data_IF_143523873612
#
_entry.id   IF_143523873612
#
_cell.length_a   1.000
_cell.length_b   1.000
_cell.length_c   1.000
_cell.angle_alpha   90.00
_cell.angle_beta   90.00
_cell.angle_gamma   90.00
#
_symmetry.space_group_name_H-M   'P 1'
#
loop_
_entity.id
_entity.type
_entity.pdbx_description
1 polymer ?
#
# COMPACT_ATOMS: atom_id res chain seq x y z
N UNK A 1 12.46 -9.66 -13.47
CA UNK A 1 11.24 -9.66 -13.04
C UNK A 1 10.71 -10.42 -12.67
N UNK A 2 11.10 -10.73 -11.02
CA UNK A 2 10.78 -12.14 -10.42
C UNK A 2 9.68 -12.09 -9.47
N UNK A 3 8.73 -13.17 -9.13
CA UNK A 3 7.38 -13.09 -7.90
C UNK A 3 8.40 -13.52 -7.04
N UNK A 4 8.61 -12.66 -6.02
CA UNK A 4 8.98 -12.70 -4.65
C UNK A 4 8.43 -12.87 -3.41
N UNK A 5 6.91 -12.47 -3.41
CA UNK A 5 6.18 -13.20 -2.99
C UNK A 5 4.71 -12.76 -3.19
N UNK A 6 3.54 -13.71 -2.94
CA UNK A 6 2.31 -13.22 -3.22
C UNK A 6 1.04 -13.85 -2.31
N UNK A 7 -0.04 -13.30 -2.29
CA UNK A 7 -1.04 -13.74 -1.56
C UNK A 7 -2.71 -13.24 -1.67
N UNK A 8 -3.68 -13.93 -1.54
CA UNK A 8 -4.89 -13.68 -2.02
C UNK A 8 -5.38 -13.62 -0.68
N UNK A 9 -6.41 -12.40 -0.64
CA UNK A 9 -6.90 -12.23 0.52
C UNK A 9 -8.55 -12.14 0.68
N UNK A 10 -9.64 -12.70 1.73
CA UNK A 10 -10.60 -12.78 1.48
C UNK A 10 -11.20 -12.54 2.58
N UNK A 11 -12.05 -10.98 2.92
CA UNK A 11 -12.61 -10.40 4.21
C UNK A 11 -11.70 -10.11 5.42
N UNK A 12 -10.70 -9.45 5.04
CA UNK A 12 -9.27 -9.27 6.17
C UNK A 12 -9.27 -7.96 6.41
N UNK A 13 -8.60 -7.66 7.42
CA UNK A 13 -8.00 -5.98 7.34
C UNK A 13 -7.19 -5.84 7.70
N UNK A 14 -5.99 -6.54 7.25
CA UNK A 14 -4.43 -7.30 6.49
C UNK A 14 -4.08 -8.39 5.96
N UNK A 15 -3.49 -8.00 5.49
CA UNK A 15 -2.48 -9.30 4.15
C UNK A 15 -1.12 -9.01 4.92
N UNK A 16 -0.37 -10.19 4.91
CA UNK A 16 0.93 -10.14 5.18
C UNK A 16 1.54 -11.33 4.45
N UNK A 17 2.79 -10.62 3.63
CA UNK A 17 3.33 -11.25 2.48
C UNK A 17 5.03 -11.55 3.04
N UNK A 18 4.78 -12.58 3.35
CA UNK A 18 6.68 -12.98 3.75
C UNK A 18 7.79 -12.55 2.36
N UNK A 19 8.58 -11.41 2.41
CA UNK A 19 9.87 -12.18 0.70
C UNK A 19 10.31 -12.73 0.81
N UNK A 20 10.18 -14.14 -0.08
CA UNK A 20 11.58 -15.89 0.38
C UNK A 20 12.63 -15.24 0.56
N UNK A 21 13.30 -14.07 0.08
CA UNK A 21 14.35 -13.95 0.21
C UNK A 21 15.04 -12.24 0.75
N UNK A 22 15.34 -12.13 1.93
CA UNK A 22 15.02 -10.62 2.39
C UNK A 22 16.33 -10.10 0.84
N UNK A 23 15.49 -8.29 0.42
CA UNK A 23 16.04 -7.59 -0.06
C UNK A 23 16.61 -6.50 0.76
N UNK A 24 18.26 -6.09 0.51
CA UNK A 24 19.17 -5.52 1.04
C UNK A 24 19.31 -4.38 0.02
N UNK A 25 19.75 -4.80 -1.20
CA UNK A 25 19.53 -3.59 -1.94
C UNK A 25 18.74 -4.21 -3.49
N UNK A 26 18.03 -2.60 -3.97
CA UNK A 26 17.67 -3.25 -5.83
C UNK A 26 15.69 -2.75 -5.34
N UNK A 27 15.54 -2.93 -6.08
CA UNK A 27 13.96 -2.45 -6.45
C UNK A 27 12.97 -3.24 -6.38
N UNK A 28 12.21 -2.96 -5.93
CA UNK A 28 10.60 -4.08 -5.50
C UNK A 28 9.59 -3.34 -6.41
N UNK A 29 8.78 -4.09 -6.75
CA UNK A 29 7.46 -3.51 -7.20
C UNK A 29 6.21 -4.25 -6.92
N UNK A 30 5.12 -3.75 -5.77
CA UNK A 30 4.02 -4.29 -5.38
C UNK A 30 2.66 -3.31 -6.45
N UNK A 31 1.85 -5.15 -6.92
CA UNK A 31 0.69 -4.35 -7.53
C UNK A 31 -0.96 -5.21 -6.75
N UNK A 32 -1.50 -4.52 -6.08
CA UNK A 32 -2.66 -5.40 -5.70
C UNK A 32 -3.86 -4.82 -6.24
N UNK A 33 -4.75 -5.65 -6.13
CA UNK A 33 -6.22 -5.03 -6.69
C UNK A 33 -7.45 -6.19 -5.70
N UNK A 34 -8.71 -5.11 -5.52
CA UNK A 34 -9.47 -5.84 -4.82
C UNK A 34 -10.67 -5.17 -4.95
N UNK A 35 -11.28 -5.54 -3.57
CA UNK A 35 -12.83 -5.09 -2.83
C UNK A 35 -12.27 -4.55 -1.45
N UNK A 36 -12.57 -3.05 -1.31
CA UNK A 36 -12.69 -2.73 0.39
C UNK A 36 -14.17 -2.61 0.68
N UNK A 37 -14.59 -3.41 1.52
CA UNK A 37 -16.14 -3.17 2.18
C UNK A 37 -15.89 -1.83 3.32
N UNK A 38 -16.10 -0.40 3.15
CA UNK A 38 -16.01 0.14 3.51
C UNK A 38 -17.17 0.63 4.91
N UNK A 39 -18.31 -0.39 5.48
CA UNK A 39 -19.05 -0.21 6.01
C UNK A 39 -19.51 1.06 6.55
N UNK A 40 -19.69 2.40 5.37
CA UNK A 40 -20.46 3.46 5.53
C UNK A 40 -19.37 4.45 6.07
N UNK A 41 -17.93 4.14 6.74
CA UNK A 41 -16.74 4.93 6.81
C UNK A 41 -15.50 5.04 5.71
N UNK A 42 -14.74 5.86 6.62
CA UNK A 42 -13.67 6.39 5.26
C UNK A 42 -12.23 5.58 5.94
N UNK A 43 -11.88 4.70 5.33
CA UNK A 43 -10.21 3.90 5.77
C UNK A 43 -9.16 3.73 4.73
N UNK A 44 -8.21 4.32 4.63
CA UNK A 44 -6.99 4.02 4.64
C UNK A 44 -6.44 2.65 4.33
N UNK A 45 -5.89 2.75 3.14
CA UNK A 45 -4.96 1.55 2.67
C UNK A 45 -3.57 1.20 2.67
N UNK A 46 -2.87 1.16 3.64
CA UNK A 46 -0.98 1.45 4.23
C UNK A 46 -0.59 0.10 3.69
N UNK A 47 0.83 0.60 3.34
CA UNK A 47 1.46 -0.59 2.91
C UNK A 47 2.50 -0.47 4.23
N UNK A 48 2.93 -1.24 5.07
CA UNK A 48 3.63 -1.67 6.19
C UNK A 48 5.47 -2.24 5.58
N UNK A 49 6.15 -2.04 5.85
CA UNK A 49 7.46 -2.82 6.21
C UNK A 49 8.45 -3.86 7.35
N UNK A 50 8.09 -4.92 7.33
CA UNK A 50 8.62 -5.55 8.26
C UNK A 50 7.59 -5.32 9.00
N UNK A 51 6.52 -5.47 8.97
CA UNK A 51 5.46 -5.02 10.04
C UNK A 51 5.82 -3.70 11.35
N UNK A 52 6.58 -3.13 10.69
CA UNK A 52 6.54 -1.96 11.90
C UNK A 52 5.26 -0.81 11.64
N UNK A 53 5.17 -0.05 12.79
CA UNK A 53 4.09 0.31 12.99
C UNK A 53 4.25 1.52 12.97
N UNK A 54 5.73 2.30 13.13
CA UNK A 54 6.47 4.06 13.13
C UNK A 54 7.69 3.87 11.94
N UNK A 55 8.31 4.95 12.23
CA UNK A 55 8.96 5.76 11.24
C UNK A 55 9.22 5.75 9.63
N UNK A 56 7.82 6.00 9.37
CA UNK A 56 7.37 6.31 7.98
C UNK A 56 6.65 7.71 7.96
N UNK A 57 7.59 8.31 6.61
CA UNK A 57 7.40 10.06 6.68
C UNK A 57 6.31 9.90 5.25
N UNK A 58 4.90 9.68 5.46
CA UNK A 58 4.05 9.15 3.98
C UNK A 58 3.25 10.20 3.94
N UNK A 59 3.02 10.62 2.35
CA UNK A 59 1.72 11.02 1.84
C UNK A 59 0.90 10.88 0.78
N UNK A 60 -0.24 11.14 0.49
CA UNK A 60 -0.71 11.30 -1.23
C UNK A 60 -1.45 12.36 -1.36
N UNK A 61 -1.49 12.80 -2.52
CA UNK A 61 -2.13 13.45 -3.26
C UNK A 61 -3.48 13.05 -3.85
N UNK A 62 -4.83 13.23 -3.27
CA UNK A 62 -6.07 12.54 -4.27
C UNK A 62 -6.70 13.76 -5.48
N UNK A 63 -6.67 13.25 -6.31
CA UNK A 63 -7.28 13.88 -7.35
C UNK A 63 -8.30 13.19 -8.03
N UNK A 64 -9.14 13.37 -8.84
CA UNK A 64 -10.50 13.38 -9.74
C UNK A 64 -11.59 13.50 -9.10
N UNK A 65 -12.72 12.89 -8.71
CA UNK A 65 -13.96 13.47 -8.64
C UNK A 65 -13.67 14.62 -7.24
N UNK A 66 -12.89 14.42 -6.49
CA UNK A 66 -12.63 15.08 -4.93
C UNK A 66 -11.17 15.17 -5.12
N UNK A 67 -10.50 16.18 -4.12
CA UNK A 67 -9.43 16.10 -3.82
C UNK A 67 -8.71 16.55 -2.57
N UNK A 68 -7.91 15.88 -2.55
CA UNK A 68 -6.83 15.74 -0.66
C UNK A 68 -5.81 15.70 -0.93
N UNK A 69 -5.23 16.10 0.40
CA UNK A 69 -3.62 15.66 0.61
C UNK A 69 -3.51 14.80 2.25
N UNK A 70 -3.29 14.28 2.54
CA UNK A 70 -2.87 13.37 3.56
C UNK A 70 -1.21 12.96 3.98
N UNK A 71 -1.65 12.77 5.07
CA UNK A 71 -0.01 12.21 5.70
C UNK A 71 -0.18 11.14 6.66
N UNK A 72 0.50 9.97 6.88
CA UNK A 72 0.85 8.87 7.38
C UNK A 72 1.92 8.83 8.25
N UNK A 73 2.22 8.64 9.25
CA UNK A 73 3.37 7.82 9.97
C UNK A 73 3.38 6.50 10.74
N UNK A 74 2.21 5.49 10.15
CA UNK A 74 2.13 4.09 10.41
C UNK A 74 2.73 3.29 9.47
N UNK A 75 2.65 3.90 8.25
CA UNK A 75 2.66 3.05 7.04
C UNK A 75 2.99 4.09 5.77
N UNK A 76 3.39 3.06 4.86
CA UNK A 76 3.39 3.85 3.10
C UNK A 76 1.51 4.51 2.96
N UNK A 77 1.30 5.63 2.60
CA UNK A 77 -0.35 5.84 2.63
C UNK A 77 -0.57 5.91 1.18
N UNK A 78 -1.32 4.32 1.15
CA UNK A 78 -1.05 4.22 -0.45
C UNK A 78 -2.95 4.88 -1.00
N UNK A 79 -3.94 5.04 -0.36
CA UNK A 79 -5.25 5.40 -0.96
C UNK A 79 -5.73 5.49 0.45
N UNK A 80 -7.40 5.63 0.19
CA UNK A 80 -8.39 5.17 0.55
C UNK A 80 -9.43 4.74 -0.29
N UNK A 81 -10.21 4.19 0.74
CA UNK A 81 -11.73 3.57 0.10
C UNK A 81 -12.32 4.97 -0.65
N UNK A 82 -13.56 4.72 -1.20
CA UNK A 82 -13.97 5.76 -1.83
C UNK A 82 -15.20 6.48 -1.63
N UNK A 83 -14.88 7.35 -0.19
CA UNK A 83 -15.44 8.48 0.95
C UNK A 83 -16.72 7.50 1.58
N UNK A 84 -16.80 7.29 2.25
CA UNK A 84 -17.49 6.00 2.88
C UNK A 84 -17.96 5.16 2.43
N UNK A 85 -17.66 4.85 1.18
CA UNK A 85 -18.24 3.92 0.50
C UNK A 85 -17.66 2.53 -0.28
N UNK A 86 -17.96 1.27 -0.33
CA UNK A 86 -17.58 -0.04 -0.43
C UNK A 86 -16.71 0.60 -1.81
N UNK A 87 -15.67 0.18 -2.66
CA UNK A 87 -15.19 0.47 -3.06
C UNK A 87 -13.98 -0.25 -3.59
N UNK A 88 -13.90 -0.41 -5.54
CA UNK A 88 -12.98 -1.56 -5.74
C UNK A 88 -11.21 -0.40 -5.93
N UNK A 89 -10.60 -1.07 -5.59
CA UNK A 89 -9.24 -0.49 -5.76
C UNK A 89 -8.19 -1.22 -6.52
N UNK A 90 -7.19 -0.25 -7.03
CA UNK A 90 -6.17 -1.37 -7.73
C UNK A 90 -4.69 -0.21 -7.10
N UNK A 91 -3.67 -0.97 -6.98
CA UNK A 91 -2.43 0.46 -6.96
C UNK A 91 -1.20 -0.58 -7.25
N UNK A 92 -0.09 0.29 -7.96
CA UNK A 92 1.17 -0.24 -7.95
C UNK A 92 2.23 0.59 -6.81
N UNK A 93 3.16 0.31 -6.34
CA UNK A 93 4.00 0.89 -5.56
C UNK A 93 5.79 0.19 -5.66
N UNK A 94 6.53 1.23 -6.07
CA UNK A 94 7.81 0.42 -6.34
C UNK A 94 8.70 1.10 -4.77
N UNK A 95 9.45 0.37 -4.38
CA UNK A 95 10.22 0.09 -3.35
C UNK A 95 11.53 0.26 -3.89
N UNK A 96 12.26 1.61 -3.45
CA UNK A 96 13.70 1.26 -3.45
C UNK A 96 14.26 1.28 -2.15
N UNK A 97 15.19 -0.22 -1.99
CA UNK A 97 16.20 -0.79 -1.02
C UNK A 97 17.22 -0.20 -1.19
N UNK A 98 18.18 0.11 -0.44
CA UNK A 98 19.38 0.18 -0.27
C UNK A 98 20.39 0.00 0.84
N UNK A 99 21.08 -0.77 1.03
CA UNK A 99 21.25 -1.00 2.41
C UNK A 99 21.83 0.13 3.12
N UNK A 100 23.21 1.01 1.92
CA UNK A 100 23.79 1.96 2.77
C UNK A 100 22.68 3.18 3.21
N UNK A 101 21.80 3.64 2.32
CA UNK A 101 21.18 4.70 2.80
C UNK A 101 20.25 4.90 4.15
N UNK A 102 20.28 3.77 4.65
CA UNK A 102 19.07 3.81 6.03
C UNK A 102 18.01 4.22 5.94
N UNK A 103 17.60 4.05 4.23
CA UNK A 103 16.11 4.20 4.36
C UNK A 103 15.36 3.19 3.02
N UNK A 104 14.06 2.99 3.10
CA UNK A 104 13.53 2.45 1.75
C UNK A 104 12.34 3.81 1.31
N UNK A 105 13.05 4.28 0.31
CA UNK A 105 12.06 4.67 -0.56
C UNK A 105 10.99 4.21 -1.10
N UNK A 106 9.39 4.88 -1.26
CA UNK A 106 8.60 4.16 -1.96
C UNK A 106 7.70 5.40 -2.43
N UNK A 107 7.83 4.86 -3.84
CA UNK A 107 6.84 5.81 -4.84
C UNK A 107 5.92 5.31 -5.72
N UNK A 108 4.75 5.53 -5.98
CA UNK A 108 3.46 4.59 -6.51
C UNK A 108 2.15 5.35 -6.85
N UNK A 109 1.46 4.89 -7.74
CA UNK A 109 -0.04 5.58 -7.57
C UNK A 109 -1.20 3.79 -7.28
N UNK A 110 -2.18 4.69 -7.19
CA UNK A 110 -3.38 4.13 -6.14
C UNK A 110 -4.82 4.78 -7.33
N UNK A 111 -5.62 3.67 -7.55
CA UNK A 111 -7.16 4.40 -7.98
C UNK A 111 -7.94 3.35 -7.05
N UNK A 112 -9.62 4.07 -7.07
CA UNK A 112 -10.48 3.45 -6.26
C UNK A 112 -12.18 4.17 -7.24
N UNK A 113 -12.60 3.44 -7.29
CA UNK A 113 -13.65 3.54 -8.09
C UNK A 113 -15.30 2.88 -7.06
N UNK A 114 -16.04 4.12 -6.70
CA UNK A 114 -16.90 3.61 -5.43
C UNK A 114 -18.25 3.01 -6.16
N UNK A 115 -19.51 2.59 -5.44
CA UNK A 115 -20.46 2.77 -6.03
C UNK A 115 -21.26 3.52 -6.39
N UNK A 116 -20.97 4.74 -6.81
CA UNK A 116 -21.58 5.78 -7.55
C UNK A 116 -20.84 6.19 -8.88
N UNK A 117 -20.13 5.58 -9.06
CA UNK A 117 -18.98 5.72 -10.18
C UNK A 117 -17.94 6.91 -9.84
N UNK A 118 -17.87 7.34 -8.73
CA UNK A 118 -16.76 8.40 -8.26
C UNK A 118 -15.31 7.54 -8.29
N UNK A 119 -14.38 8.43 -9.32
CA UNK A 119 -13.15 7.83 -9.55
C UNK A 119 -12.51 8.50 -8.81
N UNK A 120 -11.61 8.25 -8.01
CA UNK A 120 -10.83 9.16 -7.11
C UNK A 120 -9.40 7.95 -7.54
N UNK A 121 -8.21 9.23 -7.77
CA UNK A 121 -6.64 8.53 -7.82
C UNK A 121 -6.06 9.26 -7.30
N UNK A 122 -4.97 8.55 -6.47
CA UNK A 122 -4.07 8.79 -5.51
C UNK A 122 -2.39 8.70 -6.07
N UNK A 123 -1.69 10.13 -5.75
CA UNK A 123 -0.37 9.91 -6.36
C UNK A 123 0.31 9.50 -4.52
N UNK A 124 0.83 8.56 -4.50
CA UNK A 124 1.78 8.26 -2.95
C UNK A 124 3.58 8.18 -2.94
N UNK A 125 4.05 8.83 -1.78
CA UNK A 125 5.34 8.96 -1.98
C UNK A 125 5.79 8.59 -0.34
N UNK A 126 6.53 7.94 -0.15
CA UNK A 126 7.04 7.52 1.20
C UNK A 126 8.25 7.36 1.53
N UNK A 127 8.61 7.59 2.39
CA UNK A 127 10.08 6.96 3.01
C UNK A 127 9.53 5.89 4.74
N UNK A 128 10.67 4.83 4.77
CA UNK A 128 11.11 3.91 6.07
C UNK A 128 12.08 4.12 6.51
N UNK A 129 12.31 4.62 7.39
CA UNK A 129 13.56 5.06 8.07
C UNK A 129 14.03 3.26 8.66
N UNK A 130 14.93 2.87 8.20
CA UNK A 130 15.30 1.33 8.53
C UNK A 130 16.67 0.94 7.96
N UNK A 131 17.85 0.33 8.84
CA UNK A 131 18.55 -0.09 8.06
C UNK A 131 18.38 -1.71 8.11
N UNK A 132 17.45 -2.66 7.83
CA UNK A 132 17.00 -3.55 8.01
C UNK A 132 16.55 -4.00 6.74
N UNK A 133 17.09 -5.15 5.85
CA UNK A 133 16.33 -5.66 4.70
C UNK A 133 15.26 -5.79 4.56
N UNK A 134 14.72 -5.70 3.57
CA UNK A 134 13.37 -5.61 3.06
C UNK A 134 12.89 -7.13 3.43
N UNK A 135 12.22 -7.90 4.24
CA UNK A 135 11.85 -9.22 4.61
C UNK A 135 10.18 -9.77 5.00
N UNK A 136 9.21 -8.73 4.72
CA UNK A 136 7.57 -8.79 4.53
C UNK A 136 7.30 -7.40 4.17
N UNK A 137 5.98 -7.60 3.52
CA UNK A 137 5.16 -6.61 3.08
C UNK A 137 3.70 -7.07 3.97
N UNK A 138 2.82 -6.02 4.45
CA UNK A 138 1.85 -6.12 5.17
C UNK A 138 1.00 -5.04 4.67
N UNK A 139 -0.32 -5.34 3.85
CA UNK A 139 -1.13 -4.10 3.30
C UNK A 139 -2.20 -4.02 4.86
N UNK A 140 -2.44 -2.83 5.19
CA UNK A 140 -3.89 -2.72 6.35
C UNK A 140 -4.66 -1.99 5.67
N UNK A 141 -5.91 -2.53 6.00
CA UNK A 141 -6.96 -1.79 5.60
C UNK A 141 -7.73 -0.97 7.27
N UNK A 142 -7.39 0.66 7.38
CA UNK A 142 -7.72 0.84 8.69
C UNK A 142 -9.17 0.49 9.30
N UNK A 143 -9.54 0.03 8.50
CA UNK A 143 -11.27 -0.56 8.68
C UNK A 143 -11.69 -1.28 7.68
N UNK A 144 -13.38 -2.02 8.07
CA UNK A 144 -13.78 -2.61 6.95
C UNK A 144 -12.57 -4.08 6.72
N UNK A 145 -13.11 -4.41 5.49
CA UNK A 145 -12.66 -6.10 5.65
C UNK A 145 -12.70 -5.88 4.05
N UNK A 146 -11.27 -6.64 3.13
CA UNK A 146 -10.99 -6.45 1.64
C UNK A 146 -10.91 -7.92 1.55
N UNK A 147 -11.48 -8.01 0.07
CA UNK A 147 -10.96 -9.44 -0.85
C UNK A 147 -10.25 -8.74 -1.64
N UNK A 148 -9.39 -9.45 -2.45
CA UNK A 148 -8.48 -9.51 -3.47
C UNK A 148 -6.78 -10.08 -3.45
N UNK A 149 -5.91 -9.76 -4.70
CA UNK A 149 -5.04 -10.44 -4.71
C UNK A 149 -3.59 -9.17 -4.23
N UNK A 150 -2.49 -9.81 -4.20
CA UNK A 150 -1.32 -9.11 -3.97
C UNK A 150 -0.43 -9.37 -4.51
N UNK A 151 0.58 -9.01 -5.21
CA UNK A 151 1.68 -9.17 -6.15
C UNK A 151 2.98 -8.82 -5.46
N UNK A 152 4.26 -9.36 -5.04
CA UNK A 152 5.68 -8.66 -5.17
C UNK A 152 6.40 -9.06 -6.16
N UNK A 153 7.31 -8.06 -6.90
CA UNK A 153 8.36 -8.42 -7.36
C UNK A 153 9.63 -7.74 -7.29
N UNK A 154 10.84 -8.49 -7.71
CA UNK A 154 12.06 -7.70 -7.78
C UNK A 154 12.83 -7.93 -9.40
N UNK A 155 13.36 -7.00 -9.06
CA UNK A 155 14.19 -6.36 -10.26
C UNK A 155 15.65 -6.46 -9.85
#
# INVERSE_FOLDING_TARGET
>A
MNIISQADFDRTSNVICPVSNAVSDGYVKIIASGELAANNADHKILLRINGAKSSYKSYYLMTGNDNEAAWDETGILIGRNGRHSDANFFFEVTLSVFSKSQKILSNGCANSINGNNSLLGFENHGAFITNQPLSSLEIVFTGGVSTGQFRVYQF
#
